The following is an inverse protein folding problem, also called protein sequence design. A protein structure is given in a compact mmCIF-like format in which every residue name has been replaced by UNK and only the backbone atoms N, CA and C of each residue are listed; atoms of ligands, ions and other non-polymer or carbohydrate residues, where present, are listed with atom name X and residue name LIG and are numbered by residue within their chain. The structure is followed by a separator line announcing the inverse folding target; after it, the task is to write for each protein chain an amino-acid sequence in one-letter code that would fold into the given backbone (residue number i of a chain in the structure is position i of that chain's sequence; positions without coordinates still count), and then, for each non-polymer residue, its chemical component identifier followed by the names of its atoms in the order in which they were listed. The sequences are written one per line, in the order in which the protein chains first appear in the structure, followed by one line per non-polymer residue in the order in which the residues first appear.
data_IF_508401109828
#
_entry.id   IF_508401109828
#
_cell.length_a   1.000
_cell.length_b   1.000
_cell.length_c   1.000
_cell.angle_alpha   90.00
_cell.angle_beta   90.00
_cell.angle_gamma   90.00
#
_symmetry.space_group_name_H-M   'P 1'
#
loop_
_entity.id
_entity.type
_entity.pdbx_description
1 polymer ?
#
# COMPACT_ATOMS: atom_id res chain seq x y z
N UNK A 1 -25.53 -31.86 -54.62
CA UNK A 1 -24.79 -30.36 -55.04
C UNK A 1 -23.19 -31.12 -54.59
N UNK A 2 -22.27 -31.45 -55.83
CA UNK A 2 -20.63 -31.40 -55.70
C UNK A 2 -20.20 -30.40 -55.49
N UNK A 3 -19.32 -30.34 -54.52
CA UNK A 3 -18.30 -29.44 -54.41
C UNK A 3 -16.98 -29.80 -55.19
N UNK A 4 -16.43 -28.74 -56.13
CA UNK A 4 -15.50 -29.10 -56.74
C UNK A 4 -13.93 -28.98 -56.13
N UNK A 5 -12.95 -30.03 -57.03
CA UNK A 5 -11.95 -29.80 -56.25
C UNK A 5 -11.21 -28.22 -56.21
N UNK A 6 -10.26 -28.16 -55.21
CA UNK A 6 -8.68 -26.93 -55.85
C UNK A 6 -7.99 -27.77 -55.26
N UNK A 7 -7.08 -28.58 -55.85
CA UNK A 7 -5.73 -28.61 -56.21
C UNK A 7 -4.59 -27.72 -54.79
N UNK A 8 -4.16 -29.10 -54.71
CA UNK A 8 -2.27 -28.64 -53.98
C UNK A 8 -1.81 -27.68 -54.49
N UNK A 9 -1.12 -27.16 -53.88
CA UNK A 9 0.40 -26.47 -54.48
C UNK A 9 1.56 -26.93 -53.49
N UNK A 10 2.54 -27.54 -53.89
CA UNK A 10 3.71 -27.98 -53.04
C UNK A 10 5.02 -27.37 -52.95
N UNK A 11 5.02 -26.22 -52.05
CA UNK A 11 6.42 -25.70 -51.71
C UNK A 11 6.44 -25.76 -50.28
N UNK A 12 7.66 -26.93 -49.47
CA UNK A 12 8.58 -27.21 -49.11
C UNK A 12 9.15 -25.52 -48.38
N UNK A 13 8.91 -25.78 -46.54
CA UNK A 13 9.79 -25.07 -46.33
C UNK A 13 10.09 -26.40 -44.94
N UNK A 14 11.02 -27.34 -44.94
CA UNK A 14 11.23 -27.49 -43.21
C UNK A 14 12.00 -26.65 -42.50
N UNK A 15 11.39 -26.00 -41.51
CA UNK A 15 11.62 -25.58 -40.13
C UNK A 15 12.26 -26.39 -39.34
N UNK A 16 13.94 -26.46 -39.86
CA UNK A 16 14.51 -27.16 -38.33
C UNK A 16 14.18 -26.60 -37.13
N UNK A 17 13.85 -27.04 -35.94
CA UNK A 17 14.05 -26.24 -34.62
C UNK A 17 14.97 -25.76 -34.31
N UNK A 18 15.13 -24.09 -34.39
CA UNK A 18 15.64 -23.45 -34.05
C UNK A 18 15.84 -23.66 -32.48
N UNK A 19 17.20 -24.04 -31.99
CA UNK A 19 17.52 -24.03 -30.21
C UNK A 19 17.07 -23.06 -29.90
N UNK A 20 15.74 -22.71 -28.78
CA UNK A 20 15.47 -21.82 -28.32
C UNK A 20 16.22 -22.30 -27.02
N UNK A 21 17.06 -21.33 -27.29
CA UNK A 21 18.29 -21.08 -25.80
C UNK A 21 17.51 -20.76 -24.56
N UNK A 22 17.84 -21.82 -23.51
CA UNK A 22 16.76 -21.77 -22.30
C UNK A 22 16.75 -20.38 -21.76
N UNK A 23 15.16 -19.99 -22.40
CA UNK A 23 14.94 -18.57 -21.53
C UNK A 23 15.27 -18.61 -19.98
N UNK A 24 16.72 -17.97 -19.63
CA UNK A 24 16.91 -17.77 -18.46
C UNK A 24 15.86 -17.24 -17.48
N UNK A 25 14.95 -18.25 -17.26
CA UNK A 25 13.70 -17.19 -16.16
C UNK A 25 15.01 -16.76 -15.12
N UNK A 26 14.96 -15.78 -15.32
CA UNK A 26 15.61 -14.54 -13.89
C UNK A 26 14.55 -14.76 -12.61
N UNK A 27 14.79 -15.27 -11.82
CA UNK A 27 13.90 -15.34 -10.69
C UNK A 27 13.14 -13.71 -10.13
N UNK A 28 12.25 -13.19 -9.70
CA UNK A 28 12.11 -12.29 -9.42
C UNK A 28 13.06 -11.02 -8.87
N UNK A 29 13.88 -11.59 -7.92
CA UNK A 29 15.00 -11.16 -6.89
C UNK A 29 15.77 -10.90 -7.94
N UNK A 30 16.68 -11.57 -8.64
CA UNK A 30 17.67 -11.29 -10.07
C UNK A 30 17.24 -10.13 -10.95
N UNK A 31 15.71 -9.95 -11.01
CA UNK A 31 15.10 -8.94 -12.05
C UNK A 31 15.35 -7.83 -11.18
N UNK A 32 14.49 -7.59 -9.67
CA UNK A 32 15.09 -6.29 -9.08
C UNK A 32 15.84 -5.82 -9.36
N UNK A 33 17.04 -6.11 -8.72
CA UNK A 33 18.71 -6.61 -8.87
C UNK A 33 19.17 -5.74 -10.10
N UNK A 34 18.61 -5.89 -11.04
CA UNK A 34 18.88 -5.99 -12.24
C UNK A 34 17.95 -4.35 -12.99
N UNK A 35 16.68 -4.23 -12.43
CA UNK A 35 16.16 -2.48 -12.28
C UNK A 35 16.58 -1.80 -11.34
N UNK A 36 17.07 -2.21 -10.19
CA UNK A 36 17.22 -1.19 -9.32
C UNK A 36 18.64 -1.37 -8.50
N UNK A 37 19.95 -1.70 -9.74
CA UNK A 37 21.48 -1.48 -9.40
C UNK A 37 22.56 -0.50 -9.03
N UNK A 38 21.43 0.48 -9.14
CA UNK A 38 21.88 1.82 -8.87
C UNK A 38 21.22 3.23 -7.52
N UNK A 39 20.56 2.12 -7.42
CA UNK A 39 19.04 2.75 -6.38
C UNK A 39 18.51 2.14 -5.04
N UNK A 40 18.91 1.07 -5.42
CA UNK A 40 18.47 0.08 -4.12
C UNK A 40 18.78 -1.25 -3.93
N UNK A 41 19.11 -1.69 -2.68
CA UNK A 41 19.42 -3.33 -2.49
C UNK A 41 18.05 -4.26 -2.38
N UNK A 42 18.19 -5.20 -2.45
CA UNK A 42 17.21 -6.47 -2.55
C UNK A 42 17.43 -7.37 -1.65
N UNK A 43 16.60 -7.82 -0.84
CA UNK A 43 16.77 -8.87 0.52
C UNK A 43 15.94 -9.95 0.79
N UNK A 44 16.18 -11.36 0.22
CA UNK A 44 14.92 -11.97 0.43
C UNK A 44 14.70 -12.05 2.23
N UNK A 45 13.64 -11.88 3.17
CA UNK A 45 12.96 -12.00 4.07
C UNK A 45 12.41 -13.51 4.55
N UNK A 46 12.81 -13.91 5.58
CA UNK A 46 11.88 -15.38 6.36
C UNK A 46 10.77 -15.38 5.39
N UNK A 47 10.05 -16.26 4.95
CA UNK A 47 9.07 -16.21 4.88
C UNK A 47 7.99 -17.15 5.58
N UNK A 48 6.76 -16.47 5.57
CA UNK A 48 5.57 -17.15 6.49
C UNK A 48 5.41 -18.27 6.41
N UNK A 49 4.51 -19.23 6.78
CA UNK A 49 3.60 -20.64 6.22
C UNK A 49 2.87 -20.39 5.53
N UNK A 50 1.87 -19.46 5.05
CA UNK A 50 1.33 -19.11 4.63
C UNK A 50 1.74 -19.03 3.20
N UNK A 51 2.60 -18.29 2.84
CA UNK A 51 3.80 -17.93 1.78
C UNK A 51 4.26 -19.43 1.19
N UNK A 52 5.20 -20.39 2.40
CA UNK A 52 5.11 -21.05 1.39
C UNK A 52 4.31 -22.76 0.97
N UNK A 53 3.39 -22.70 1.81
CA UNK A 53 2.22 -22.98 1.26
C UNK A 53 1.49 -22.07 0.04
N UNK A 54 1.80 -21.60 -0.63
CA UNK A 54 1.04 -21.08 -1.67
C UNK A 54 2.56 -20.67 -2.88
N UNK A 55 3.64 -21.11 -2.74
CA UNK A 55 4.85 -20.96 -3.29
C UNK A 55 5.45 -19.91 -3.65
N UNK A 56 5.36 -19.00 -2.65
CA UNK A 56 5.51 -17.40 -2.99
C UNK A 56 6.73 -17.18 -2.05
N UNK A 57 7.61 -16.07 -2.44
CA UNK A 57 8.73 -15.28 -1.34
C UNK A 57 8.10 -13.99 -0.97
N UNK A 58 9.13 -13.39 0.06
CA UNK A 58 9.04 -12.01 0.72
C UNK A 58 10.23 -11.47 0.33
N UNK A 59 10.16 -10.32 0.12
CA UNK A 59 11.60 -9.44 0.06
C UNK A 59 11.64 -7.71 0.81
N UNK A 60 12.72 -7.11 0.89
CA UNK A 60 12.77 -6.20 0.94
C UNK A 60 13.52 -5.15 -0.33
N UNK A 61 13.28 -4.15 -0.61
CA UNK A 61 13.40 -3.79 -1.51
C UNK A 61 14.58 -2.27 -0.89
N UNK A 62 15.47 -1.80 0.09
CA UNK A 62 15.64 -0.57 0.38
C UNK A 62 16.46 0.45 -0.63
N UNK A 63 16.20 1.58 -0.42
CA UNK A 63 16.13 2.38 -1.22
C UNK A 63 17.45 3.46 -0.47
N UNK A 64 19.08 3.12 -1.35
CA UNK A 64 20.44 3.76 -1.53
C UNK A 64 20.45 4.61 -2.27
N UNK A 65 19.56 5.08 -3.14
CA UNK A 65 19.72 6.11 -3.60
C UNK A 65 18.64 7.46 -4.02
N UNK A 66 18.00 7.79 -3.04
CA UNK A 66 16.62 8.77 -3.00
C UNK A 66 16.38 9.02 -4.49
N UNK A 67 17.40 10.31 -4.70
CA UNK A 67 17.33 10.44 -6.14
C UNK A 67 17.38 10.29 -7.29
N UNK A 68 17.84 9.26 -6.89
CA UNK A 68 17.88 8.15 -8.33
C UNK A 68 16.30 7.87 -8.43
N UNK A 69 16.54 7.33 -7.47
CA UNK A 69 14.92 6.32 -7.49
C UNK A 69 13.76 7.35 -7.23
N UNK A 70 14.10 8.33 -7.22
CA UNK A 70 12.44 9.36 -7.28
C UNK A 70 12.71 9.86 -8.64
N UNK A 71 13.60 9.15 -9.42
CA UNK A 71 13.59 10.12 -11.45
C UNK A 71 12.26 9.60 -11.94
N UNK A 72 11.51 10.29 -12.78
CA UNK A 72 10.95 10.11 -13.95
C UNK A 72 11.21 8.64 -14.45
N UNK A 73 12.12 8.23 -14.93
CA UNK A 73 12.78 7.18 -15.64
C UNK A 73 12.50 5.82 -14.36
N UNK A 74 12.93 6.06 -12.99
CA UNK A 74 12.91 4.61 -12.28
C UNK A 74 11.26 4.96 -12.01
N UNK A 75 10.50 5.52 -12.17
CA UNK A 75 9.00 5.82 -11.87
C UNK A 75 8.75 4.86 -12.46
N UNK A 76 8.27 5.01 -14.04
CA UNK A 76 8.20 3.91 -15.37
C UNK A 76 8.57 2.82 -15.72
N UNK A 77 10.14 2.36 -14.60
CA UNK A 77 10.38 1.12 -14.70
C UNK A 77 9.79 0.24 -13.16
N UNK A 78 9.19 1.13 -12.29
CA UNK A 78 8.61 0.14 -11.18
C UNK A 78 7.07 -0.14 -11.38
N UNK A 79 6.02 0.59 -12.54
CA UNK A 79 5.02 0.79 -12.94
C UNK A 79 4.69 -0.95 -13.25
N UNK A 80 5.54 -1.26 -14.04
CA UNK A 80 4.86 -2.91 -14.48
C UNK A 80 5.64 -4.05 -13.61
N UNK A 81 5.85 -3.79 -12.32
CA UNK A 81 6.66 -5.05 -11.26
C UNK A 81 5.58 -4.63 -10.04
N UNK A 82 5.48 -3.47 -9.97
CA UNK A 82 4.02 -2.88 -8.06
C UNK A 82 2.95 -2.71 -8.57
N UNK A 83 2.63 -2.36 -9.83
CA UNK A 83 1.44 -2.08 -10.37
C UNK A 83 0.86 -0.72 -10.51
N UNK A 84 -0.31 -0.85 -10.32
CA UNK A 84 -1.15 0.69 -11.07
C UNK A 84 -1.48 0.81 -9.46
N UNK A 85 -1.29 2.76 -9.62
CA UNK A 85 -2.00 3.44 -9.09
C UNK A 85 -3.39 4.32 -8.95
N UNK A 86 -4.11 3.98 -8.19
CA UNK A 86 -6.13 4.26 -8.52
C UNK A 86 -6.24 4.73 -7.15
N UNK A 87 -6.70 6.24 -7.53
CA UNK A 87 -6.72 7.11 -6.70
C UNK A 87 -8.33 7.48 -6.47
N UNK A 88 -9.06 6.31 -5.85
CA UNK A 88 -10.90 6.65 -5.88
C UNK A 88 -11.22 7.37 -5.14
N UNK A 89 -10.13 7.71 -3.81
CA UNK A 89 -11.17 8.29 -2.83
C UNK A 89 -11.20 9.59 -2.36
N UNK A 90 -10.28 10.96 -3.17
CA UNK A 90 -10.08 12.44 -2.32
C UNK A 90 -10.85 12.81 -3.97
N UNK A 91 -11.37 12.22 -4.78
CA UNK A 91 -12.34 13.09 -5.99
C UNK A 91 -13.01 13.24 -5.00
N UNK A 92 -13.90 14.70 -5.02
CA UNK A 92 -15.86 15.33 -4.40
C UNK A 92 -16.20 14.04 -4.96
N UNK A 93 -17.00 13.45 -4.30
CA UNK A 93 -18.25 12.04 -4.63
C UNK A 93 -18.94 12.48 -5.45
N UNK A 94 -18.57 12.26 -6.31
CA UNK A 94 -19.16 12.17 -8.09
C UNK A 94 -19.79 10.75 -8.03
N UNK A 95 -21.08 10.94 -8.79
CA UNK A 95 -22.37 9.73 -9.44
C UNK A 95 -21.47 8.88 -10.15
N UNK A 96 -20.30 9.28 -10.86
CA UNK A 96 -19.29 8.53 -11.07
C UNK A 96 -17.60 8.95 -10.81
N UNK A 97 -17.10 8.01 -10.04
CA UNK A 97 -15.53 8.31 -9.74
C UNK A 97 -14.75 7.94 -10.80
N UNK A 98 -13.86 8.78 -11.19
CA UNK A 98 -12.83 8.55 -12.26
C UNK A 98 -11.63 7.67 -12.48
N UNK A 99 -12.31 6.44 -12.58
CA UNK A 99 -10.87 5.11 -13.18
C UNK A 99 -9.67 5.40 -13.56
N UNK A 100 -8.57 5.30 -12.54
CA UNK A 100 -7.34 5.52 -13.17
C UNK A 100 -7.09 4.61 -13.19
N UNK A 101 -6.07 4.80 -14.53
CA UNK A 101 -4.96 3.49 -14.85
C UNK A 101 -3.79 4.13 -14.82
N UNK A 102 -2.57 3.21 -14.34
CA UNK A 102 -1.21 3.62 -14.79
C UNK A 102 -0.58 3.05 -15.92
N UNK A 103 -1.27 2.98 -16.86
CA UNK A 103 -1.23 2.98 -18.63
C UNK A 103 -1.12 4.29 -19.41
N UNK A 104 -2.04 5.27 -18.51
CA UNK A 104 -2.63 6.55 -19.14
C UNK A 104 -1.30 7.38 -19.07
N UNK A 105 -0.45 7.87 -20.28
CA UNK A 105 0.54 8.67 -20.56
C UNK A 105 0.07 10.16 -19.53
N UNK A 106 -0.73 10.62 -19.83
CA UNK A 106 -0.81 11.75 -19.49
C UNK A 106 -0.57 12.06 -18.10
N UNK A 107 -1.40 11.00 -17.09
CA UNK A 107 -1.90 10.90 -15.49
C UNK A 107 -0.44 10.04 -15.11
N UNK A 108 0.43 9.53 -15.85
CA UNK A 108 1.82 9.55 -15.13
C UNK A 108 2.96 10.56 -15.23
N UNK A 109 2.89 11.30 -16.35
CA UNK A 109 3.87 12.62 -16.32
C UNK A 109 2.81 13.91 -15.28
N UNK A 110 1.77 14.12 -15.24
CA UNK A 110 1.08 14.63 -14.22
C UNK A 110 1.72 14.83 -12.65
N UNK A 111 1.33 13.05 -12.12
CA UNK A 111 1.91 12.49 -11.33
C UNK A 111 3.57 12.34 -10.69
N UNK A 112 4.40 12.10 -11.93
CA UNK A 112 5.56 12.51 -12.00
C UNK A 112 6.33 13.59 -11.63
N UNK A 113 5.29 15.23 -12.23
CA UNK A 113 6.26 15.90 -12.36
C UNK A 113 5.68 16.76 -10.90
N UNK A 114 4.41 16.61 -10.06
CA UNK A 114 3.69 16.97 -9.42
C UNK A 114 3.87 16.30 -7.59
N UNK A 115 4.24 15.29 -7.89
CA UNK A 115 3.89 14.75 -7.39
C UNK A 115 4.88 13.32 -6.09
N UNK A 116 5.35 12.66 -7.61
CA UNK A 116 6.80 12.01 -7.21
C UNK A 116 7.65 12.28 -6.64
N UNK A 117 8.38 14.16 -6.85
CA UNK A 117 9.66 14.34 -5.71
C UNK A 117 8.95 14.11 -4.31
N UNK A 118 8.01 14.56 -3.63
CA UNK A 118 7.58 15.01 -2.63
C UNK A 118 7.37 13.19 -1.74
N UNK A 119 6.65 12.25 -2.36
CA UNK A 119 6.76 10.72 -2.13
C UNK A 119 8.22 10.63 -1.21
N UNK A 120 8.15 9.86 0.32
CA UNK A 120 9.90 10.24 0.83
C UNK A 120 9.96 8.75 1.09
N UNK A 121 9.36 7.17 0.05
CA UNK A 121 9.19 6.10 -0.35
C UNK A 121 11.12 5.60 -0.03
N UNK A 122 11.25 5.25 0.87
CA UNK A 122 12.94 4.56 1.44
C UNK A 122 13.09 3.28 1.56
N UNK A 123 11.86 2.26 1.69
CA UNK A 123 11.77 0.76 1.73
C UNK A 123 10.50 0.23 1.27
N UNK A 124 10.53 -0.66 0.07
CA UNK A 124 9.24 -1.24 -0.47
C UNK A 124 9.33 -3.25 -0.15
N UNK A 125 8.19 -3.49 0.59
CA UNK A 125 8.18 -4.88 0.88
C UNK A 125 7.38 -5.15 -0.55
N UNK A 126 8.15 -6.55 -0.81
CA UNK A 126 7.01 -7.02 -1.60
C UNK A 126 6.86 -9.03 -1.61
N UNK A 127 6.16 -9.47 -2.09
CA UNK A 127 5.25 -10.92 -2.22
C UNK A 127 5.70 -11.07 -3.35
N UNK A 128 6.26 -12.32 -3.92
CA UNK A 128 6.39 -12.69 -5.32
C UNK A 128 6.49 -14.34 -5.50
N UNK A 129 5.70 -14.52 -6.61
CA UNK A 129 5.63 -15.53 -7.39
C UNK A 129 6.93 -16.19 -8.01
N UNK A 130 7.20 -16.85 -8.71
CA UNK A 130 8.73 -17.11 -9.54
C UNK A 130 8.43 -16.11 -10.76
N UNK A 131 7.43 -16.15 -11.21
CA UNK A 131 7.03 -15.15 -12.29
C UNK A 131 6.83 -14.17 -12.77
N UNK A 132 6.15 -13.36 -11.07
CA UNK A 132 5.40 -12.34 -10.80
C UNK A 132 5.83 -11.37 -9.50
N UNK A 133 5.84 -10.10 -9.01
CA UNK A 133 5.11 -9.77 -7.87
C UNK A 133 3.76 -9.95 -7.93
N UNK A 134 3.40 -10.39 -6.16
CA UNK A 134 2.10 -10.68 -6.25
C UNK A 134 1.57 -9.58 -5.35
N UNK A 135 2.01 -8.78 -4.59
CA UNK A 135 1.33 -8.05 -3.74
C UNK A 135 3.26 -7.05 -3.10
N UNK A 136 2.90 -5.70 -2.90
CA UNK A 136 3.70 -4.80 -2.39
C UNK A 136 3.32 -4.06 -1.19
N UNK A 137 3.65 -3.49 -0.63
CA UNK A 137 3.67 -2.34 0.57
C UNK A 137 5.10 -1.21 0.55
N UNK A 138 4.88 0.06 0.16
CA UNK A 138 5.77 1.01 0.06
C UNK A 138 5.64 2.26 1.28
N UNK A 139 6.72 2.61 2.14
CA UNK A 139 6.27 3.68 2.87
C UNK A 139 7.98 3.77 3.12
N UNK A 140 8.34 4.34 4.54
CA UNK A 140 9.70 5.03 4.77
C UNK A 140 9.80 5.27 6.49
N UNK A 141 10.85 5.41 6.49
CA UNK A 141 11.56 5.72 7.96
C UNK A 141 11.30 7.17 8.45
N UNK A 142 10.67 7.32 9.80
CA UNK A 142 11.23 8.88 10.38
C UNK A 142 11.20 9.00 11.89
N UNK A 143 11.81 9.69 12.18
CA UNK A 143 11.80 9.94 13.66
C UNK A 143 10.50 10.83 14.77
N UNK A 144 10.41 10.34 15.37
CA UNK A 144 9.74 11.00 16.28
C UNK A 144 9.94 11.50 17.66
N UNK A 145 9.85 12.91 18.22
CA UNK A 145 10.41 13.18 19.17
C UNK A 145 9.73 12.26 20.67
N UNK A 146 11.00 12.26 21.58
CA UNK A 146 10.48 10.85 22.25
C UNK A 146 9.91 9.86 22.49
N UNK A 147 9.16 9.29 21.22
CA UNK A 147 9.16 8.07 20.24
C UNK A 147 10.30 7.44 19.39
N UNK A 148 10.75 7.98 19.33
CA UNK A 148 12.00 7.40 18.16
C UNK A 148 11.47 6.74 16.43
N UNK A 149 12.25 5.71 16.22
CA UNK A 149 11.85 5.72 14.87
C UNK A 149 10.42 5.15 14.45
N UNK A 150 9.98 5.73 13.60
CA UNK A 150 8.17 5.52 12.97
C UNK A 150 8.44 4.65 12.07
N UNK A 151 7.78 4.14 11.56
CA UNK A 151 7.62 3.49 10.23
C UNK A 151 6.32 3.87 9.43
N UNK A 152 6.73 4.98 8.40
CA UNK A 152 5.17 5.21 8.04
C UNK A 152 5.14 4.57 6.78
N UNK A 153 3.91 3.66 6.47
CA UNK A 153 2.96 2.78 5.67
C UNK A 153 2.73 3.41 4.84
N UNK A 154 2.97 3.82 3.41
CA UNK A 154 2.18 4.44 2.07
C UNK A 154 1.31 3.84 1.76
N UNK A 155 1.64 2.48 1.10
CA UNK A 155 0.67 2.03 0.01
C UNK A 155 0.63 0.34 1.13
N UNK A 156 -0.19 -0.34 0.88
CA UNK A 156 -0.32 -1.61 0.26
C UNK A 156 -1.25 -2.12 -0.42
N UNK A 157 -0.92 -3.52 -1.27
CA UNK A 157 -1.70 -3.93 -2.34
C UNK A 157 -1.20 -5.35 -2.46
N UNK A 158 -2.13 -5.98 -2.84
CA UNK A 158 -2.14 -7.31 -3.12
C UNK A 158 -3.09 -8.24 -4.26
N UNK A 159 -2.49 -9.14 -5.00
CA UNK A 159 -3.00 -9.54 -6.18
C UNK A 159 -4.39 -10.21 -6.29
N UNK A 160 -5.51 -9.65 -7.23
CA UNK A 160 -6.96 -10.18 -6.59
C UNK A 160 -7.28 -10.81 -6.93
N UNK A 161 -6.27 -12.43 -7.19
CA UNK A 161 -6.97 -13.63 -6.85
C UNK A 161 -5.70 -14.36 -5.42
N UNK A 162 -5.09 -13.03 -4.86
CA UNK A 162 -4.98 -13.96 -3.58
C UNK A 162 -5.39 -13.26 -2.44
N UNK A 163 -6.03 -11.76 -2.73
CA UNK A 163 -7.02 -11.40 -1.62
C UNK A 163 -7.75 -12.17 -0.97
N UNK A 164 -7.94 -12.01 0.03
CA UNK A 164 -8.61 -13.23 1.21
C UNK A 164 -8.54 -14.39 1.72
N UNK A 165 -7.05 -15.04 0.55
CA UNK A 165 -6.20 -16.04 1.61
C UNK A 165 -5.66 -15.81 2.43
N UNK A 166 -5.65 -16.75 3.46
CA UNK A 166 -5.50 -16.65 4.57
C UNK A 166 -3.69 -16.37 4.91
N UNK A 167 -3.14 -15.02 5.77
CA UNK A 167 -1.57 -15.05 5.77
C UNK A 167 -1.28 -14.19 4.86
N UNK A 168 -1.55 -14.69 3.91
CA UNK A 168 -0.90 -13.39 2.63
C UNK A 168 -0.62 -11.66 2.79
N UNK A 169 -1.69 -11.54 3.29
CA UNK A 169 -1.62 -10.28 3.45
C UNK A 169 -0.87 -9.33 5.16
N UNK A 170 -1.82 -10.57 5.94
CA UNK A 170 -0.67 -10.15 6.99
C UNK A 170 0.92 -10.08 7.22
N UNK A 171 1.28 -10.83 6.33
CA UNK A 171 2.84 -11.34 5.53
C UNK A 171 3.24 -10.53 5.21
N UNK A 172 2.80 -9.59 4.68
CA UNK A 172 3.29 -7.97 3.48
C UNK A 172 2.80 -7.30 4.81
N UNK A 173 1.97 -6.96 5.26
CA UNK A 173 2.00 -5.89 6.62
C UNK A 173 2.70 -6.18 7.78
N UNK A 174 2.87 -7.46 8.12
CA UNK A 174 3.95 -7.39 9.27
C UNK A 174 5.16 -7.12 9.25
N UNK A 175 5.91 -7.01 8.15
CA UNK A 175 6.77 -6.76 7.96
C UNK A 175 7.71 -5.50 8.76
N UNK A 176 7.26 -4.16 8.94
CA UNK A 176 7.74 -3.34 9.63
C UNK A 176 7.47 -3.11 11.18
N UNK A 177 6.88 -3.88 11.81
CA UNK A 177 6.60 -4.36 12.77
C UNK A 177 8.05 -5.60 13.51
N UNK A 178 8.39 -6.56 12.69
CA UNK A 178 9.64 -7.37 13.03
C UNK A 178 10.87 -6.47 12.74
N UNK A 179 11.19 -5.35 12.77
CA UNK A 179 12.03 -4.40 12.89
C UNK A 179 12.25 -3.80 14.25
N UNK A 180 12.93 -4.11 15.40
CA UNK A 180 13.54 -3.86 16.34
C UNK A 180 13.35 -2.34 16.80
N UNK A 181 13.89 -1.93 15.75
CA UNK A 181 14.32 -0.40 16.22
C UNK A 181 13.09 0.57 15.87
N UNK A 182 12.26 0.22 14.80
CA UNK A 182 10.59 0.56 14.82
C UNK A 182 9.82 0.88 16.20
N UNK A 183 9.56 1.85 16.56
CA UNK A 183 8.92 1.83 17.80
C UNK A 183 7.32 2.07 17.41
N UNK A 184 7.04 2.86 16.24
CA UNK A 184 5.52 3.20 15.91
C UNK A 184 5.58 2.78 14.40
N UNK A 185 4.01 2.47 13.66
CA UNK A 185 4.06 1.96 12.77
C UNK A 185 2.71 3.29 11.89
N UNK A 186 2.58 4.15 11.43
CA UNK A 186 2.02 5.02 10.90
C UNK A 186 1.01 4.31 9.15
N UNK A 187 0.08 5.16 8.97
CA UNK A 187 -0.74 4.84 7.67
C UNK A 187 -1.88 5.47 7.56
N UNK A 188 -2.77 5.82 6.65
CA UNK A 188 -3.97 5.81 6.61
C UNK A 188 -4.46 4.78 6.24
N UNK A 189 -6.43 4.51 6.56
CA UNK A 189 -6.89 3.37 5.83
C UNK A 189 -8.34 3.91 5.97
N UNK A 190 -8.49 4.11 5.48
CA UNK A 190 -10.46 4.13 5.09
C UNK A 190 -10.93 2.77 5.40
N UNK A 191 -10.45 1.87 4.93
CA UNK A 191 -11.33 0.33 4.85
C UNK A 191 -11.31 -0.31 6.27
N UNK A 192 -12.84 -0.40 6.63
CA UNK A 192 -12.69 -1.31 7.52
C UNK A 192 -11.85 -2.94 7.26
N UNK A 193 -12.04 -3.45 6.94
CA UNK A 193 -11.59 -4.94 6.60
C UNK A 193 -9.80 -4.62 6.78
N UNK A 194 -9.19 -3.71 6.30
CA UNK A 194 -7.90 -3.19 6.34
C UNK A 194 -7.58 -2.66 7.69
N UNK A 195 -8.46 -1.88 8.47
CA UNK A 195 -8.29 -1.32 9.68
C UNK A 195 -8.08 -2.87 10.67
N UNK A 196 -9.26 -3.22 10.72
CA UNK A 196 -8.78 -4.71 11.32
C UNK A 196 -7.59 -5.78 10.52
N UNK A 197 -7.49 -5.62 9.46
CA UNK A 197 -6.29 -6.34 9.57
C UNK A 197 -4.98 -5.96 9.75
N UNK A 198 -4.74 -4.76 9.92
CA UNK A 198 -3.62 -4.03 10.46
C UNK A 198 -3.31 -3.91 11.95
N UNK A 199 -4.53 -3.76 12.52
CA UNK A 199 -4.74 -3.53 14.23
C UNK A 199 -4.42 -5.07 14.70
N UNK A 200 -4.99 -6.39 14.06
CA UNK A 200 -4.83 -7.53 14.33
C UNK A 200 -3.29 -8.28 14.21
N UNK A 201 -2.81 -7.19 13.16
CA UNK A 201 -1.03 -8.05 12.68
C UNK A 201 -0.10 -6.80 14.08
N UNK A 202 -1.13 -5.85 14.53
CA UNK A 202 -0.17 -4.97 15.71
C UNK A 202 -0.03 -5.89 16.89
N UNK A 203 -1.58 -6.28 17.57
CA UNK A 203 -1.14 -6.77 18.83
C UNK A 203 -0.36 -7.82 18.49
N UNK A 204 -0.77 -9.22 17.25
CA UNK A 204 0.20 -10.34 17.09
C UNK A 204 1.83 -10.19 16.96
N UNK A 205 2.16 -8.62 16.89
CA UNK A 205 3.69 -7.66 17.46
C UNK A 205 3.98 -7.06 18.35
N UNK A 206 3.22 -6.95 19.27
CA UNK A 206 3.19 -6.57 20.81
C UNK A 206 2.89 -4.97 20.54
N UNK A 207 2.42 -4.39 19.26
CA UNK A 207 2.03 -2.85 19.42
C UNK A 207 0.29 -3.04 19.68
N UNK A 208 0.15 -2.11 20.25
CA UNK A 208 -1.45 -1.30 20.90
C UNK A 208 -1.63 -0.75 19.18
N UNK A 209 -2.96 -0.53 19.17
CA UNK A 209 -3.33 0.26 17.97
C UNK A 209 -4.71 0.77 17.92
N UNK A 210 -4.44 2.02 17.39
CA UNK A 210 -5.37 3.39 17.58
C UNK A 210 -5.69 3.80 16.06
N UNK A 211 -7.55 4.25 16.03
CA UNK A 211 -7.34 5.33 14.63
C UNK A 211 -8.13 6.26 14.86
N UNK A 212 -7.63 7.18 14.33
CA UNK A 212 -8.15 8.55 14.03
C UNK A 212 -8.70 9.11 13.20
N UNK A 213 -10.19 8.69 13.18
CA UNK A 213 -11.08 8.94 12.00
C UNK A 213 -11.09 10.59 12.29
N UNK A 214 -11.89 11.13 11.24
CA UNK A 214 -12.27 12.41 11.08
C UNK A 214 -10.79 13.71 11.62
N UNK A 215 -11.30 15.24 11.04
CA UNK A 215 -10.05 16.24 10.87
C UNK A 215 -9.45 16.34 12.29
N UNK A 216 -8.06 16.45 12.64
CA UNK A 216 -7.37 16.63 13.55
C UNK A 216 -7.34 15.63 14.67
N UNK A 217 -7.24 14.53 14.49
CA UNK A 217 -7.01 13.75 15.69
C UNK A 217 -7.30 12.74 16.68
N UNK A 218 -9.15 13.79 15.83
CA UNK A 218 -10.46 13.20 17.18
C UNK A 218 -10.33 11.78 17.34
N UNK A 219 -10.90 10.86 18.31
CA UNK A 219 -10.95 9.68 18.49
C UNK A 219 -12.21 9.34 19.50
N UNK A 220 -13.09 8.71 19.03
CA UNK A 220 -14.19 8.01 20.04
C UNK A 220 -13.64 6.65 21.36
N UNK A 221 -12.44 6.28 21.03
CA UNK A 221 -11.95 5.65 21.58
C UNK A 221 -11.00 6.14 22.94
N UNK A 222 -11.81 5.89 24.02
CA UNK A 222 -11.02 6.53 25.54
C UNK A 222 -10.07 6.05 25.59
N UNK A 223 -8.44 6.75 25.80
CA UNK A 223 -7.27 6.89 26.48
C UNK A 223 -6.83 7.34 27.59
N UNK A 224 -5.85 6.25 27.93
CA UNK A 224 -5.20 7.02 29.56
C UNK A 224 -4.16 8.14 28.83
N UNK A 225 -3.87 8.75 29.96
CA UNK A 225 -3.03 9.85 30.11
C UNK A 225 -1.76 9.32 29.08
N UNK A 226 -1.16 8.49 29.55
CA UNK A 226 0.42 7.88 28.96
C UNK A 226 -0.16 7.27 27.42
N UNK A 227 -1.74 6.85 26.75
CA UNK A 227 -1.68 6.48 25.20
C UNK A 227 -1.78 7.71 24.76
N UNK A 228 -2.79 8.80 25.38
CA UNK A 228 -2.98 10.02 24.74
C UNK A 228 -2.07 10.98 24.71
N UNK A 229 -0.83 11.35 25.46
CA UNK A 229 0.87 11.92 25.12
C UNK A 229 1.64 11.09 23.97
N UNK A 230 1.66 9.67 24.14
CA UNK A 230 2.39 8.68 22.56
C UNK A 230 1.59 9.15 21.27
N UNK A 231 0.66 9.39 21.53
CA UNK A 231 -0.30 9.42 20.03
C UNK A 231 -0.35 11.56 19.96
N UNK A 232 -0.76 12.20 21.11
CA UNK A 232 -0.16 13.90 20.70
C UNK A 232 1.42 13.39 20.45
N UNK A 233 2.21 13.06 20.76
CA UNK A 233 3.68 13.15 20.20
C UNK A 233 3.60 12.23 18.22
N UNK A 234 2.73 11.44 18.23
CA UNK A 234 3.51 11.19 17.14
C UNK A 234 2.10 11.99 15.75
N UNK A 235 0.84 12.81 16.41
CA UNK A 235 0.33 13.62 15.39
C UNK A 235 1.02 14.51 14.49
N UNK A 236 2.27 15.15 15.00
CA UNK A 236 2.97 15.90 14.08
C UNK A 236 4.12 14.93 13.27
N UNK A 237 3.91 13.86 12.90
CA UNK A 237 4.05 13.09 12.02
C UNK A 237 3.64 12.79 10.98
N UNK A 238 2.31 12.91 11.70
CA UNK A 238 1.29 12.19 10.67
C UNK A 238 0.71 13.92 10.02
N UNK A 239 0.99 14.81 10.66
CA UNK A 239 0.72 15.94 9.94
C UNK A 239 1.55 16.71 8.74
N UNK A 240 3.25 16.20 9.07
CA UNK A 240 4.29 16.55 8.25
C UNK A 240 3.79 15.91 6.84
N UNK A 241 3.78 14.64 7.27
CA UNK A 241 3.03 13.91 5.71
C UNK A 241 1.81 14.01 4.78
N UNK A 242 0.83 14.69 5.64
CA UNK A 242 -0.29 15.28 4.95
C UNK A 242 0.20 16.57 4.58
N UNK A 243 0.61 17.43 4.93
CA UNK A 243 2.02 18.56 4.27
C UNK A 243 2.28 18.21 3.26
N UNK A 244 3.38 17.18 3.46
CA UNK A 244 4.29 16.58 2.43
C UNK A 244 3.61 15.96 1.12
N UNK A 245 2.31 15.43 1.29
CA UNK A 245 1.40 15.23 0.15
C UNK A 245 0.20 16.26 -0.15
N UNK A 246 0.53 17.26 0.31
CA UNK A 246 0.00 18.19 -0.29
C UNK A 246 -1.12 18.43 0.75
N UNK A 247 -2.02 18.26 1.84
CA UNK A 247 -3.25 17.77 1.73
C UNK A 247 -4.15 18.81 3.43
N UNK A 248 -3.30 19.58 3.67
CA UNK A 248 -3.57 20.30 4.98
C UNK A 248 -4.02 21.42 4.45
N UNK A 249 -4.44 22.35 3.90
CA UNK A 249 -4.32 23.40 2.41
C UNK A 249 -6.05 23.08 2.19
N UNK A 250 -6.29 21.79 2.64
CA UNK A 250 -7.77 21.52 2.11
C UNK A 250 -9.06 21.50 2.75
N UNK A 251 -9.30 22.83 3.37
CA UNK A 251 -10.57 22.99 4.12
C UNK A 251 -11.70 23.48 3.60
N UNK A 252 -12.08 24.06 2.22
CA UNK A 252 -12.78 24.17 1.68
C UNK A 252 -13.18 24.36 0.16
N UNK A 253 -14.04 23.87 -0.22
CA UNK A 253 -14.46 23.79 -1.89
C UNK A 253 -13.37 23.55 -2.86
N UNK A 254 -13.36 21.98 -2.58
CA UNK A 254 -12.03 21.63 -3.29
C UNK A 254 -12.26 20.75 -4.47
N UNK A 255 -11.27 21.44 -6.04
CA UNK A 255 -11.11 21.00 -6.89
C UNK A 255 -9.42 21.27 -7.43
N UNK A 256 -8.56 20.28 -7.68
CA UNK A 256 -8.19 18.89 -7.64
C UNK A 256 -6.94 18.66 -6.98
N UNK A 257 -6.22 17.36 -7.34
CA UNK A 257 -4.70 17.19 -7.47
C UNK A 257 -4.24 17.31 -6.21
N UNK A 258 -3.91 16.36 -4.93
CA UNK A 258 -3.99 14.68 -4.46
C UNK A 258 -3.78 14.24 -3.81
N UNK A 259 -3.93 13.09 -2.76
CA UNK A 259 -4.11 11.58 -3.39
C UNK A 259 -4.69 10.89 -1.65
N UNK A 260 -5.05 9.79 -2.44
CA UNK A 260 -4.86 8.40 -0.97
C UNK A 260 -5.13 7.57 -1.94
N UNK A 261 -5.00 6.12 -1.57
CA UNK A 261 -4.65 5.05 -2.02
C UNK A 261 -5.55 3.91 -2.01
N UNK A 262 -5.34 2.94 -3.27
CA UNK A 262 -5.95 2.64 -4.01
C UNK A 262 -6.58 1.17 -3.72
N UNK A 263 -7.61 0.76 -2.86
CA UNK A 263 -8.92 -0.17 -3.09
C UNK A 263 -9.59 -0.10 -4.14
N UNK A 264 -10.61 -0.89 -5.37
CA UNK A 264 -11.14 -0.50 -6.16
C UNK A 264 -12.37 0.09 -6.01
N UNK A 265 -12.79 1.17 -6.26
CA UNK A 265 -14.34 2.45 -6.17
C UNK A 265 -14.80 1.77 -4.36
N UNK A 266 -14.12 2.26 -2.99
CA UNK A 266 -14.81 2.14 -2.19
C UNK A 266 -16.35 3.10 -2.25
N UNK A 267 -17.15 2.03 -1.95
CA UNK A 267 -18.45 2.48 -1.70
C UNK A 267 -18.71 3.46 -0.78
N UNK A 268 -19.95 4.06 -0.41
CA UNK A 268 -20.43 4.51 0.99
C UNK A 268 -20.62 2.73 1.85
N UNK A 269 -19.95 3.13 2.83
CA UNK A 269 -20.29 1.93 3.70
C UNK A 269 -21.65 1.35 3.67
N UNK A 270 -22.17 0.26 3.58
CA UNK A 270 -23.30 0.26 4.02
C UNK A 270 -23.46 -0.25 5.44
N UNK A 271 -24.35 -0.85 6.61
CA UNK A 271 -24.67 -0.61 7.94
C UNK A 271 -24.19 -2.72 8.01
N UNK A 272 -24.05 -3.49 6.81
CA UNK A 272 -23.80 -4.58 7.13
C UNK A 272 -22.31 -4.87 6.20
N UNK A 273 -21.36 -4.02 5.84
CA UNK A 273 -20.05 -4.22 5.78
C UNK A 273 -19.05 -3.89 6.99
N UNK A 274 -19.94 -2.73 8.12
CA UNK A 274 -19.73 -2.73 9.37
C UNK A 274 -19.82 -4.10 10.24
N UNK A 275 -19.18 -4.72 10.01
CA UNK A 275 -19.29 -6.24 11.19
C UNK A 275 -17.87 -5.74 11.76
N UNK A 276 -18.20 -5.07 12.64
CA UNK A 276 -17.32 -5.16 14.21
C UNK A 276 -18.54 -5.99 15.42
N UNK A 277 -17.73 -6.09 16.76
CA UNK A 277 -18.12 -6.79 17.55
C UNK A 277 -18.90 -5.29 18.51
N UNK A 278 -20.09 -5.82 18.81
CA UNK A 278 -21.41 -4.71 19.07
C UNK A 278 -20.87 -4.32 20.60
N UNK A 279 -20.22 -2.74 20.42
CA UNK A 279 -19.60 -2.31 21.12
C UNK A 279 -18.58 -1.21 21.43
N UNK A 280 -17.74 -2.16 20.08
CA UNK A 280 -16.31 -2.05 19.67
C UNK A 280 -16.02 -0.18 19.14
N UNK A 281 -15.07 -0.15 20.15
CA UNK A 281 -15.56 1.70 19.26
C UNK A 281 -14.90 2.08 18.06
N UNK A 282 -14.72 1.56 17.16
CA UNK A 282 -14.13 1.34 15.76
C UNK A 282 -15.75 1.38 14.87
N UNK A 283 -16.78 0.56 15.70
CA UNK A 283 -17.81 0.85 14.97
C UNK A 283 -18.65 2.54 14.59
N UNK A 284 -18.71 2.63 15.77
CA UNK A 284 -18.87 4.32 15.85
C UNK A 284 -18.42 5.29 15.15
N UNK A 285 -16.57 4.57 15.39
CA UNK A 285 -16.27 5.66 14.03
C UNK A 285 -16.79 5.87 12.65
N UNK A 286 -16.82 4.39 11.97
CA UNK A 286 -17.05 4.32 11.08
C UNK A 286 -18.61 3.99 10.73
N UNK A 287 -19.48 3.78 11.98
CA UNK A 287 -20.87 4.61 11.49
C UNK A 287 -21.24 6.21 11.40
N UNK A 288 -20.46 6.82 11.74
CA UNK A 288 -20.48 8.39 11.64
C UNK A 288 -19.96 8.27 10.55
N UNK A 289 -18.97 7.80 9.75
CA UNK A 289 -18.81 8.15 8.61
C UNK A 289 -19.25 7.86 7.16
N UNK A 290 -20.33 7.16 7.45
CA UNK A 290 -21.81 6.91 6.67
C UNK A 290 -22.30 8.43 6.43
N UNK A 291 -22.38 8.82 7.98
CA UNK A 291 -23.22 9.65 7.83
C UNK A 291 -22.78 11.25 7.69
N UNK A 292 -21.70 11.18 7.10
CA UNK A 292 -21.02 12.26 6.13
C UNK A 292 -21.68 12.88 5.01
N UNK A 293 -21.72 14.09 5.06
CA UNK A 293 -22.32 15.06 4.03
C UNK A 293 -21.47 15.06 2.58
N UNK A 294 -21.84 15.02 1.57
CA UNK A 294 -20.95 15.63 0.34
C UNK A 294 -20.22 16.80 0.90
N UNK A 295 -18.88 16.41 0.31
CA UNK A 295 -18.03 18.21 0.91
C UNK A 295 -17.19 17.58 2.19
N UNK A 296 -17.70 17.35 3.08
CA UNK A 296 -16.96 17.12 4.70
C UNK A 296 -16.13 15.60 4.06
N UNK A 297 -14.34 16.11 4.79
CA UNK A 297 -13.12 15.85 4.78
C UNK A 297 -12.81 14.45 5.06
N UNK A 298 -12.42 13.72 5.14
CA UNK A 298 -11.88 12.47 6.16
C UNK A 298 -10.75 12.16 5.92
N UNK A 299 -9.44 11.82 6.80
CA UNK A 299 -8.61 11.27 6.77
C UNK A 299 -8.86 10.00 8.50
N UNK A 300 -8.19 9.07 7.97
CA UNK A 300 -8.22 7.98 8.98
C UNK A 300 -6.64 7.36 9.29
N UNK A 301 -6.16 7.92 10.17
CA UNK A 301 -4.72 7.65 10.19
C UNK A 301 -4.33 6.43 11.40
N UNK A 302 -4.09 5.04 11.10
CA UNK A 302 -3.86 3.99 11.89
C UNK A 302 -2.55 4.10 12.77
N UNK A 303 -2.97 4.97 14.04
CA UNK A 303 -1.30 5.02 15.00
C UNK A 303 -1.12 3.59 15.72
N UNK A 304 -0.18 2.66 15.54
CA UNK A 304 0.38 1.80 15.78
C UNK A 304 1.49 2.31 16.86
N UNK A 305 1.62 1.36 18.15
CA UNK A 305 2.84 2.18 19.50
C UNK A 305 3.38 0.39 19.78
N UNK A 306 4.37 0.11 20.37
CA UNK A 306 4.98 -0.49 20.63
C UNK A 306 4.61 -0.70 22.13
N UNK A 307 3.55 -1.86 23.03
CA UNK A 307 2.83 -2.10 24.24
C UNK A 307 3.78 -1.06 25.25
N UNK A 308 5.16 -1.08 25.64
CA UNK A 308 6.44 -0.91 26.45
C UNK A 308 6.25 1.18 26.76
N UNK A 309 5.91 1.26 25.51
CA UNK A 309 5.52 2.79 25.29
C UNK A 309 4.49 3.37 26.02
N UNK A 310 3.38 2.45 26.77
CA UNK A 310 2.28 3.07 27.18
C UNK A 310 1.99 2.28 27.93
N UNK A 311 3.10 2.06 28.63
CA UNK A 311 3.40 1.16 30.07
C UNK A 311 2.40 -0.37 29.82
N UNK A 312 2.35 -0.99 28.79
CA UNK A 312 1.49 -2.37 28.85
C UNK A 312 3.19 -3.44 28.40
N UNK A 313 2.81 -4.23 29.00
CA UNK A 313 4.09 -5.46 29.50
C UNK A 313 3.60 -6.91 28.37
#
# INVERSE_FOLDING_TARGET
MTLPDRQQDPLVSTIQPVHTEKAVVMNVRELMEKVFPKCAVVTELPPSEALRQNNLRIFRLDVTDPEKFKTPEMFRKRVPYFGELILNALEERKPTPRKFKADDPEFIDEFVRDYLPTFPVSTIYFIASPEKVVGYSSGYKTEAEGIGTVFYALLATIDKNLRGRPGIAKSLIGQPYGDKDTQAVMSDSLVPAAVKTEFSVAEENGFAAYYCGFRKGNMDTPLSPAERKVIDDLLPVEQRQVEMVGLDEYQEGLPQHLINFGEYGIPQYTREELRFSPGDPLQRTFERLIDLRPGENISGALIRVRKKLIGES
#
